data_IF_047607066684
#
_entry.id   IF_047607066684
#
_cell.length_a   1.000
_cell.length_b   1.000
_cell.length_c   1.000
_cell.angle_alpha   90.00
_cell.angle_beta   90.00
_cell.angle_gamma   90.00
#
_symmetry.space_group_name_H-M   'P 1'
#
loop_
_entity.id
_entity.type
_entity.pdbx_description
1 polymer ?
#
# COMPACT_ATOMS: atom_id res chain seq x y z
N UNK A 1 22.84 10.74 9.09
CA UNK A 1 23.01 11.19 7.72
C UNK A 1 22.20 12.30 7.67
N UNK A 2 22.26 13.41 7.31
CA UNK A 2 21.59 14.39 7.56
C UNK A 2 20.34 14.96 6.28
N UNK A 3 18.87 15.04 7.67
CA UNK A 3 17.71 15.32 6.52
C UNK A 3 17.72 16.32 5.26
N UNK A 4 18.41 16.69 5.31
CA UNK A 4 18.85 18.06 4.14
C UNK A 4 19.36 17.37 2.61
N UNK A 5 20.02 16.32 3.21
CA UNK A 5 20.69 15.62 1.87
C UNK A 5 19.73 14.51 1.41
N UNK A 6 18.41 14.25 2.20
CA UNK A 6 17.59 13.92 2.05
C UNK A 6 16.45 14.25 0.72
N UNK A 7 16.01 15.57 1.41
CA UNK A 7 15.37 16.77 0.34
C UNK A 7 16.17 17.05 -0.71
N UNK A 8 17.33 17.27 -0.90
CA UNK A 8 18.06 17.60 -2.17
C UNK A 8 18.15 16.72 -3.17
N UNK A 9 18.05 15.26 -2.95
CA UNK A 9 17.80 14.27 -3.98
C UNK A 9 16.65 14.23 -5.01
N UNK A 10 16.93 15.16 -6.38
CA UNK A 10 15.57 15.13 -7.27
C UNK A 10 15.37 13.32 -7.14
N UNK A 11 15.87 12.60 -7.52
CA UNK A 11 15.41 11.61 -7.98
C UNK A 11 14.84 10.41 -6.91
N UNK A 12 15.19 11.12 -5.68
CA UNK A 12 14.01 10.36 -4.35
C UNK A 12 13.13 11.05 -4.48
N UNK A 13 13.08 12.53 -5.04
CA UNK A 13 11.77 13.39 -4.72
C UNK A 13 10.91 12.66 -6.00
N UNK A 14 11.43 12.67 -7.19
CA UNK A 14 10.24 11.68 -8.02
C UNK A 14 9.90 10.69 -7.70
N UNK A 15 10.45 9.85 -7.06
CA UNK A 15 10.58 8.50 -6.69
C UNK A 15 8.71 8.45 -5.93
N UNK A 16 8.99 9.66 -4.89
CA UNK A 16 8.13 9.50 -4.05
C UNK A 16 6.61 10.14 -4.36
N UNK A 17 6.73 11.10 -5.51
CA UNK A 17 6.03 11.98 -5.49
C UNK A 17 5.32 10.87 -6.73
N UNK A 18 5.76 9.79 -7.52
CA UNK A 18 5.09 8.72 -8.50
C UNK A 18 4.75 7.55 -7.49
N UNK A 19 5.35 7.79 -6.08
CA UNK A 19 4.57 6.48 -5.36
C UNK A 19 3.45 7.09 -4.40
N UNK A 20 3.51 8.58 -4.58
CA UNK A 20 2.04 9.02 -3.88
C UNK A 20 0.87 9.27 -5.10
N UNK A 21 1.44 9.55 -6.23
CA UNK A 21 0.22 9.25 -7.46
C UNK A 21 -0.60 8.05 -7.41
N UNK A 22 0.27 6.82 -7.93
CA UNK A 22 -0.15 5.76 -7.68
C UNK A 22 -0.66 4.94 -6.77
N UNK A 23 0.04 5.25 -5.49
CA UNK A 23 -1.22 4.88 -4.24
C UNK A 23 -2.12 5.31 -4.15
N UNK A 24 -2.50 6.84 -4.65
CA UNK A 24 -3.64 7.55 -4.61
C UNK A 24 -5.01 6.92 -5.83
N UNK A 25 -4.25 6.43 -6.77
CA UNK A 25 -4.66 5.29 -8.12
C UNK A 25 -5.23 4.27 -7.75
N UNK A 26 -4.20 3.46 -6.81
CA UNK A 26 -4.49 2.03 -5.78
C UNK A 26 -5.37 2.59 -4.51
N UNK A 27 -5.21 3.71 -4.18
CA UNK A 27 -6.68 3.87 -2.79
C UNK A 27 -7.87 3.87 -3.82
N UNK A 28 -8.12 4.32 -4.87
CA UNK A 28 -9.66 4.64 -5.96
C UNK A 28 -9.57 3.11 -6.07
N UNK A 29 -8.84 2.20 -6.33
CA UNK A 29 -9.06 0.70 -6.61
C UNK A 29 -9.83 0.23 -5.68
N UNK A 30 -9.08 0.41 -4.49
CA UNK A 30 -9.38 -0.27 -3.31
C UNK A 30 -10.81 0.35 -2.63
N UNK A 31 -11.13 1.33 -2.51
CA UNK A 31 -12.60 1.98 -1.91
C UNK A 31 -13.18 1.58 -3.64
N UNK A 32 -13.01 1.36 -4.90
CA UNK A 32 -14.26 0.79 -5.31
C UNK A 32 -14.66 -0.34 -5.53
N UNK A 33 -13.53 -1.22 -4.82
CA UNK A 33 -14.07 -2.67 -4.86
C UNK A 33 -14.52 -3.14 -3.21
N UNK A 34 -14.23 -2.00 -2.70
CA UNK A 34 -14.73 -1.68 -0.93
C UNK A 34 -15.92 -1.67 -0.93
N UNK A 35 -16.55 -0.73 -1.24
CA UNK A 35 -17.74 -0.04 -2.12
C UNK A 35 -18.88 -0.92 -3.24
N UNK A 36 -18.29 -1.73 -3.71
CA UNK A 36 -18.49 -2.94 -4.54
C UNK A 36 -19.15 -3.99 -3.70
N UNK A 37 -18.02 -4.28 -2.73
CA UNK A 37 -18.56 -5.62 -1.80
C UNK A 37 -19.37 -5.30 -0.96
N UNK A 38 -19.75 -4.41 -0.23
CA UNK A 38 -20.71 -3.74 0.69
C UNK A 38 -22.09 -3.53 -0.11
N UNK A 39 -22.49 -3.11 -1.17
CA UNK A 39 -22.74 -2.99 -2.00
C UNK A 39 -23.80 -4.80 -1.97
N UNK A 40 -22.90 -5.35 -2.21
CA UNK A 40 -23.67 -6.99 -2.18
C UNK A 40 -23.43 -7.35 -0.87
N UNK A 41 -23.91 -6.65 0.06
CA UNK A 41 -24.11 -6.85 0.92
C UNK A 41 -23.04 -8.31 1.77
N UNK A 42 -21.41 -7.57 0.90
CA UNK A 42 -20.34 -8.62 1.88
C UNK A 42 -20.32 -7.31 3.34
N UNK A 43 -19.24 -8.53 4.35
CA UNK A 43 -19.29 -8.53 5.76
C UNK A 43 -18.70 -6.61 5.24
N UNK A 44 -18.06 -5.44 6.61
CA UNK A 44 -17.27 -4.58 6.33
C UNK A 44 -15.89 -5.43 6.55
N UNK A 45 -15.79 -6.37 6.95
CA UNK A 45 -14.21 -7.01 7.46
C UNK A 45 -13.96 -7.54 5.82
N UNK A 46 -14.64 -8.46 5.33
CA UNK A 46 -14.55 -8.80 4.23
C UNK A 46 -14.17 -7.99 2.79
N UNK A 47 -14.85 -7.16 2.85
CA UNK A 47 -14.90 -6.04 2.24
C UNK A 47 -13.74 -5.20 2.24
N UNK A 48 -13.23 -4.63 3.26
CA UNK A 48 -12.05 -3.99 3.41
C UNK A 48 -10.98 -4.80 3.19
N UNK A 49 -10.77 -6.37 3.21
CA UNK A 49 -9.60 -7.27 2.92
C UNK A 49 -9.97 -7.04 1.09
N UNK A 50 -10.47 -7.54 0.76
CA UNK A 50 -10.92 -7.63 -0.64
C UNK A 50 -10.56 -6.05 -1.34
N UNK A 51 -10.34 -5.11 -0.77
CA UNK A 51 -10.49 -3.74 -1.57
C UNK A 51 -8.64 -3.26 -1.28
N UNK A 52 -8.00 -4.20 0.17
CA UNK A 52 -6.99 -3.69 0.14
C UNK A 52 -5.96 -4.61 -1.11
N UNK A 53 -6.42 -6.07 -0.92
CA UNK A 53 -5.83 -6.57 -1.98
C UNK A 53 -6.02 -6.42 -3.51
N UNK A 54 -6.73 -5.80 -3.77
CA UNK A 54 -6.70 -5.31 -5.33
C UNK A 54 -6.47 -4.13 -5.16
N UNK A 55 -6.23 -3.02 -4.06
CA UNK A 55 -5.62 -1.59 -4.42
C UNK A 55 -3.74 -2.11 -4.29
N UNK A 56 -3.57 -3.22 -3.07
CA UNK A 56 -1.86 -3.59 -3.15
C UNK A 56 -1.36 -3.60 -4.18
N UNK A 57 -2.47 -5.23 -5.40
CA UNK A 57 -1.88 -5.85 -6.63
C UNK A 57 -1.76 -4.95 -7.48
N UNK A 58 -2.52 -3.12 -7.49
CA UNK A 58 -2.77 -2.56 -8.49
C UNK A 58 -1.14 -1.68 -8.44
N UNK A 59 -1.18 -1.01 -7.21
CA UNK A 59 0.03 -0.66 -6.60
C UNK A 59 1.61 -1.36 -6.62
N UNK A 60 1.42 -2.70 -6.51
CA UNK A 60 2.47 -3.25 -6.50
C UNK A 60 3.14 -3.74 -8.17
N UNK A 61 1.99 -3.62 -8.97
CA UNK A 61 2.79 -3.59 -10.33
C UNK A 61 3.48 -2.60 -10.83
N UNK A 62 2.67 -1.27 -10.69
CA UNK A 62 3.18 0.14 -10.89
C UNK A 62 4.24 0.41 -10.04
N UNK A 63 4.61 0.41 -8.99
CA UNK A 63 5.47 -0.22 -8.14
C UNK A 63 7.07 -0.69 -8.81
N UNK A 64 6.72 -1.68 -9.17
CA UNK A 64 7.80 -2.72 -9.28
C UNK A 64 8.34 -2.36 -11.04
N UNK A 65 7.85 -1.74 -12.14
CA UNK A 65 7.56 -1.55 -13.03
C UNK A 65 7.93 0.04 -13.81
N UNK A 66 7.90 0.62 -12.80
CA UNK A 66 7.69 2.44 -12.75
C UNK A 66 8.21 2.71 -11.67
N UNK A 67 8.25 2.71 -10.23
CA UNK A 67 8.83 3.71 -9.55
C UNK A 67 9.90 3.40 -8.64
N UNK A 68 10.42 2.33 -8.06
CA UNK A 68 11.31 2.09 -7.66
C UNK A 68 12.59 0.63 -8.56
N UNK A 69 13.81 1.73 -8.28
CA UNK A 69 14.98 1.15 -9.31
C UNK A 69 15.59 -0.09 -8.55
N UNK A 70 15.23 -1.23 -9.02
CA UNK A 70 15.94 -2.50 -9.07
C UNK A 70 15.98 -3.30 -10.41
N UNK A 71 17.11 -4.59 -9.72
CA UNK A 71 17.14 -5.69 -10.94
C UNK A 71 16.42 -6.96 -10.52
N UNK A 72 15.56 -7.31 -8.80
CA UNK A 72 14.64 -8.51 -8.94
C UNK A 72 13.49 -8.71 -9.76
N UNK A 73 13.00 -10.18 -10.16
CA UNK A 73 11.92 -10.54 -10.78
C UNK A 73 10.73 -10.16 -10.37
N UNK A 74 9.77 -10.39 -10.82
CA UNK A 74 8.20 -10.04 -10.63
C UNK A 74 7.74 -10.72 -9.51
N UNK A 75 8.03 -12.10 -10.02
CA UNK A 75 7.39 -13.10 -8.78
C UNK A 75 8.19 -12.95 -7.46
N UNK A 76 9.65 -12.54 -7.55
CA UNK A 76 10.18 -12.90 -5.97
C UNK A 76 9.87 -10.98 -5.17
N UNK A 77 9.41 -9.97 -6.36
CA UNK A 77 9.09 -8.48 -5.66
C UNK A 77 7.47 -9.02 -5.20
N UNK A 78 6.94 -9.56 -6.12
CA UNK A 78 5.57 -10.10 -5.40
C UNK A 78 5.21 -10.50 -4.55
N UNK A 79 5.79 -11.44 -4.59
CA UNK A 79 5.30 -12.77 -3.02
C UNK A 79 6.08 -11.93 -2.04
N UNK A 80 7.48 -11.47 -2.05
CA UNK A 80 7.73 -10.29 -0.82
C UNK A 80 7.04 -9.43 -0.45
N UNK A 81 6.61 -8.69 -1.14
CA UNK A 81 5.34 -7.92 -0.92
C UNK A 81 4.03 -7.99 -0.58
N UNK A 82 3.98 -8.99 -1.00
CA UNK A 82 2.31 -9.98 -0.64
C UNK A 82 2.13 -10.57 0.61
N UNK A 83 3.48 -11.14 1.10
CA UNK A 83 3.73 -11.45 2.57
C UNK A 83 3.45 -10.43 3.16
N UNK A 84 4.24 -9.02 3.52
CA UNK A 84 4.44 -8.13 4.23
C UNK A 84 2.49 -7.38 4.35
N UNK A 85 2.23 -7.47 3.07
CA UNK A 85 0.91 -6.93 2.83
C UNK A 85 -0.17 -7.52 3.48
N UNK A 86 0.23 -8.75 3.19
CA UNK A 86 -1.28 -9.53 3.87
C UNK A 86 -1.14 -9.64 5.56
N UNK A 87 -0.59 -9.39 6.10
CA UNK A 87 -0.44 -9.07 7.44
C UNK A 87 -1.15 -7.55 7.87
N UNK A 88 -0.26 -6.46 6.81
CA UNK A 88 -1.44 -5.18 7.31
C UNK A 88 -2.73 -5.44 6.68
N UNK A 89 -3.28 -6.42 5.80
CA UNK A 89 -4.37 -6.64 5.53
C UNK A 89 -5.73 -6.60 6.29
N UNK A 90 -4.77 -8.25 6.93
CA UNK A 90 -5.41 -9.06 8.02
C UNK A 90 -5.43 -7.81 9.37
N UNK A 91 -4.60 -6.95 9.39
CA UNK A 91 -4.95 -6.37 10.61
C UNK A 91 -5.74 -5.30 10.24
N UNK A 92 -5.96 -4.95 9.39
CA UNK A 92 -7.21 -3.38 8.43
C UNK A 92 -8.37 -3.76 8.85
N UNK A 93 -8.82 -4.98 8.58
CA UNK A 93 -10.41 -5.03 9.02
C UNK A 93 -10.04 -4.91 10.42
N UNK A 94 -9.94 -5.72 11.62
CA UNK A 94 -10.30 -5.04 12.99
C UNK A 94 -10.02 -3.79 13.50
N UNK A 95 -9.03 -3.48 13.02
CA UNK A 95 -8.75 -1.94 13.19
C UNK A 95 -9.62 -0.95 12.72
N UNK A 96 -10.39 -1.65 11.58
CA UNK A 96 -11.44 -0.43 11.03
C UNK A 96 -12.55 -0.51 11.88
N UNK A 97 -12.94 -1.86 12.56
CA UNK A 97 -14.16 -2.08 13.25
C UNK A 97 -13.83 -1.28 14.63
N UNK A 98 -13.04 -1.43 15.12
CA UNK A 98 -12.20 -0.85 16.16
C UNK A 98 -12.05 0.69 16.00
N UNK A 99 -11.66 1.83 15.12
CA UNK A 99 -12.07 2.75 14.70
C UNK A 99 -13.68 3.49 14.67
N UNK A 100 -14.60 2.10 14.13
CA UNK A 100 -15.71 2.40 13.66
C UNK A 100 -16.42 2.08 15.58
N UNK A 101 -16.37 2.02 16.24
CA UNK A 101 -16.69 2.43 17.94
C UNK A 101 -16.54 3.46 18.21
N UNK A 102 -15.42 4.72 17.89
CA UNK A 102 -14.90 5.83 18.01
C UNK A 102 -16.00 7.20 17.15
N UNK A 103 -15.30 6.68 15.89
CA UNK A 103 -15.89 7.54 14.77
C UNK A 103 -16.70 6.85 13.64
N UNK A 104 -18.31 7.45 13.78
CA UNK A 104 -18.87 6.67 13.11
C UNK A 104 -18.76 6.69 11.21
N UNK A 105 -18.34 7.44 11.00
CA UNK A 105 -17.85 7.86 9.70
C UNK A 105 -16.81 6.64 8.82
N UNK A 106 -17.25 5.44 8.48
CA UNK A 106 -16.33 4.10 8.37
C UNK A 106 -15.61 5.13 6.96
N UNK A 107 -15.63 5.85 5.71
CA UNK A 107 -15.07 6.31 5.32
C UNK A 107 -13.47 6.85 5.71
N UNK A 108 -13.80 8.20 6.69
CA UNK A 108 -12.61 8.14 7.41
C UNK A 108 -11.65 7.54 8.23
N UNK A 109 -12.10 6.93 8.60
CA UNK A 109 -11.30 5.52 9.39
C UNK A 109 -10.50 4.50 8.13
N UNK A 110 -11.29 4.39 7.32
CA UNK A 110 -10.69 3.71 6.42
C UNK A 110 -9.53 4.75 5.48
N UNK A 111 -9.59 5.78 5.52
CA UNK A 111 -8.53 6.29 5.00
C UNK A 111 -7.23 6.69 5.64
N UNK A 112 -7.52 6.49 7.10
CA UNK A 112 -7.02 6.94 7.96
C UNK A 112 -5.55 5.55 8.52
N UNK A 113 -6.62 4.45 8.15
CA UNK A 113 -5.69 2.91 8.42
C UNK A 113 -4.66 3.14 7.21
N UNK A 114 -5.56 3.28 5.95
CA UNK A 114 -5.01 3.08 4.47
C UNK A 114 -3.59 3.99 4.39
N UNK A 115 -3.68 5.82 5.16
CA UNK A 115 -2.86 6.51 4.98
C UNK A 115 -1.37 6.00 6.24
N UNK A 116 -1.55 5.38 6.90
CA UNK A 116 -0.49 4.92 7.95
C UNK A 116 0.43 3.50 6.83
N UNK A 117 -0.87 2.97 6.73
CA UNK A 117 -0.16 1.42 6.22
C UNK A 117 0.53 2.00 5.35
N UNK A 118 -0.01 2.96 4.58
CA UNK A 118 1.01 3.36 3.15
C UNK A 118 2.31 3.91 3.51
N UNK A 119 2.66 4.88 4.62
CA UNK A 119 3.75 5.19 4.77
C UNK A 119 4.69 3.99 5.20
N UNK A 120 4.24 3.31 6.29
CA UNK A 120 4.90 2.22 6.02
C UNK A 120 5.37 1.47 5.30
N UNK A 121 4.66 0.75 4.55
CA UNK A 121 5.14 -0.26 3.43
C UNK A 121 6.10 0.87 2.26
N UNK A 122 6.15 2.08 2.30
CA UNK A 122 6.55 2.77 1.59
C UNK A 122 8.11 2.21 2.00
N UNK A 123 8.62 2.51 3.54
CA UNK A 123 9.99 2.20 3.86
C UNK A 123 9.94 0.90 3.81
N UNK A 124 9.24 -0.07 3.97
CA UNK A 124 9.31 -1.63 4.20
C UNK A 124 10.02 -2.34 2.40
N UNK A 125 9.13 -1.63 1.48
CA UNK A 125 9.58 -1.80 0.08
C UNK A 125 10.46 -1.31 -0.38
N UNK A 126 10.94 0.45 -0.44
CA UNK A 126 12.38 0.32 -0.78
C UNK A 126 13.13 -0.10 0.35
N UNK A 127 13.55 -0.41 1.19
CA UNK A 127 14.61 -0.85 2.19
C UNK A 127 14.72 -2.22 1.94
N UNK A 128 13.57 -2.92 1.96
CA UNK A 128 14.02 -4.31 2.15
C UNK A 128 13.41 -5.15 0.70
N UNK A 129 12.63 -4.25 -0.03
CA UNK A 129 11.95 -5.51 -1.57
C UNK A 129 12.68 -5.05 -2.57
N UNK A 130 11.98 -3.70 -2.92
CA UNK A 130 12.96 -3.05 -4.23
C UNK A 130 14.88 -2.84 -4.17
N UNK A 131 15.33 -3.63 -3.57
CA UNK A 131 16.81 -3.68 -3.59
C UNK A 131 17.47 -3.87 -5.20
N UNK A 132 18.39 -4.09 -5.48
CA UNK A 132 20.01 -4.54 -6.12
C UNK A 132 19.77 -5.78 -5.58
N UNK A 133 19.99 -7.18 -5.84
CA UNK A 133 20.17 -7.96 -5.79
C UNK A 133 22.29 -8.11 -6.31
N UNK A 134 22.79 -8.18 -5.25
CA UNK A 134 24.22 -8.77 -5.97
C UNK A 134 24.21 -9.38 -6.85
N UNK A 135 24.27 -9.98 -8.00
CA UNK A 135 24.79 -10.69 -9.26
C UNK A 135 25.96 -11.54 -8.21
N UNK A 136 24.72 -12.87 -8.22
CA UNK A 136 25.71 -14.59 -8.14
C UNK A 136 26.44 -14.15 -9.10
#
# INVERSE_FOLDING_TARGET
MKLNNIIKNTALQKEMIAYVLVGLLGAVVDFAIFYLALYSKTSILISQWLGSLAGFTHNHIWQHYKIFKHNQKFEKTYISSLIISVISIAISGPLLLFLNNFISFVWLNKIIILGFTFIILYFIRKIWIFTFSKKE
#
